data_IF_697614601071
#
_entry.id   IF_697614601071
#
_cell.length_a   1.000
_cell.length_b   1.000
_cell.length_c   1.000
_cell.angle_alpha   90.00
_cell.angle_beta   90.00
_cell.angle_gamma   90.00
#
_symmetry.space_group_name_H-M   'P 1'
#
loop_
_entity.id
_entity.type
_entity.pdbx_description
1 polymer ?
#
# COMPACT_ATOMS: atom_id res chain seq x y z
N UNK A 1 18.93 -9.69 -6.15
CA UNK A 1 18.00 -9.15 -4.39
C UNK A 1 16.40 -9.13 -3.99
N UNK A 2 15.90 -9.89 -3.81
CA UNK A 2 14.33 -9.73 -4.17
C UNK A 2 13.85 -9.06 -2.85
N UNK A 3 12.51 -8.38 -3.13
CA UNK A 3 12.11 -7.43 -2.26
C UNK A 3 11.36 -8.03 -0.94
N UNK A 4 11.61 -7.60 0.28
CA UNK A 4 10.83 -8.44 1.10
C UNK A 4 9.51 -7.85 1.47
N UNK A 5 9.29 -6.88 1.44
CA UNK A 5 7.98 -5.99 1.48
C UNK A 5 6.87 -6.87 0.58
N UNK A 6 5.65 -6.97 1.49
CA UNK A 6 4.72 -8.10 0.97
C UNK A 6 5.28 -9.53 0.43
N UNK A 7 6.46 -10.00 0.65
CA UNK A 7 6.98 -11.04 -0.19
C UNK A 7 7.12 -11.87 0.90
N UNK A 8 7.51 -11.45 2.45
CA UNK A 8 7.81 -12.25 3.18
C UNK A 8 6.89 -12.06 4.72
N UNK A 9 6.86 -12.83 5.11
CA UNK A 9 5.47 -12.67 6.38
C UNK A 9 6.43 -11.38 7.12
N UNK A 10 5.88 -11.27 8.11
CA UNK A 10 6.42 -9.87 9.33
C UNK A 10 5.51 -8.99 9.11
N UNK A 11 5.44 -8.26 10.11
CA UNK A 11 5.08 -6.63 10.19
C UNK A 11 5.91 -5.77 9.68
N UNK A 12 5.27 -5.04 9.27
CA UNK A 12 6.00 -3.46 8.88
C UNK A 12 5.39 -2.43 9.56
N UNK A 13 6.10 -1.35 9.57
CA UNK A 13 5.89 0.36 9.98
C UNK A 13 6.12 0.96 9.33
N UNK A 14 5.05 1.91 9.31
CA UNK A 14 5.17 3.19 8.47
C UNK A 14 4.81 4.66 8.90
N UNK A 15 5.43 5.46 8.33
CA UNK A 15 4.94 6.64 8.93
C UNK A 15 5.02 8.10 7.75
N UNK A 16 4.32 8.95 7.17
CA UNK A 16 4.62 10.07 6.60
C UNK A 16 3.16 11.19 6.54
N UNK A 17 2.94 11.78 5.52
CA UNK A 17 2.40 13.02 5.39
C UNK A 17 1.53 12.18 3.75
N UNK A 18 -0.39 12.78 4.23
CA UNK A 18 -1.23 13.04 3.43
C UNK A 18 -1.52 14.41 3.00
N UNK A 19 -1.55 14.61 1.45
CA UNK A 19 -1.79 15.76 0.88
C UNK A 19 -2.99 15.54 0.31
N UNK A 20 -3.67 16.49 0.81
CA UNK A 20 -5.15 16.27 -0.28
C UNK A 20 -5.20 17.93 -1.21
N UNK A 21 -5.60 17.73 -2.19
CA UNK A 21 -5.61 18.45 -3.52
C UNK A 21 -6.70 19.48 -2.76
N UNK A 22 -8.29 19.38 -2.21
CA UNK A 22 -9.16 20.52 -2.12
C UNK A 22 -8.60 21.28 -0.55
N UNK A 23 -7.96 21.03 0.28
CA UNK A 23 -7.49 21.57 1.01
C UNK A 23 -5.48 21.74 1.45
N UNK A 24 -5.13 22.90 1.22
CA UNK A 24 -3.67 22.68 1.84
C UNK A 24 -3.16 22.46 3.30
N UNK A 25 -4.00 20.90 3.11
CA UNK A 25 -3.61 20.11 4.65
C UNK A 25 -2.95 19.38 4.43
N UNK A 26 -1.82 19.32 5.69
CA UNK A 26 -0.73 18.16 5.40
C UNK A 26 -1.13 17.36 6.33
N UNK A 27 -1.29 16.31 6.35
CA UNK A 27 -2.42 15.18 7.67
C UNK A 27 -0.84 14.25 7.78
N UNK A 28 -0.45 14.30 8.88
CA UNK A 28 0.81 13.18 9.40
C UNK A 28 -0.23 11.88 9.62
N UNK A 29 0.59 10.76 8.94
CA UNK A 29 -0.43 9.14 9.41
C UNK A 29 1.15 8.31 9.51
N UNK A 30 0.09 7.05 10.62
CA UNK A 30 1.27 6.07 10.54
C UNK A 30 0.59 4.84 9.89
N UNK A 31 1.58 3.75 9.85
CA UNK A 31 0.85 2.64 8.84
C UNK A 31 1.27 1.38 9.31
N UNK A 32 0.48 0.65 9.49
CA UNK A 32 1.32 -1.00 9.94
C UNK A 32 0.47 -1.76 9.12
N UNK A 33 1.60 -2.72 8.18
CA UNK A 33 1.62 -4.10 7.91
C UNK A 33 1.52 -5.15 8.07
N UNK A 34 0.73 -5.90 7.97
CA UNK A 34 0.43 -7.23 8.68
C UNK A 34 0.78 -8.05 7.25
N UNK A 35 2.12 -9.29 6.74
CA UNK A 35 2.19 -10.03 6.08
C UNK A 35 2.32 -11.00 6.58
N UNK A 36 1.05 -11.99 6.27
CA UNK A 36 1.22 -13.19 6.92
C UNK A 36 1.69 -14.31 5.74
N UNK A 37 2.03 -15.76 6.17
CA UNK A 37 2.47 -16.60 5.01
C UNK A 37 1.58 -16.88 3.66
N UNK A 38 2.20 -17.18 2.96
CA UNK A 38 1.57 -17.97 1.88
C UNK A 38 0.34 -19.01 2.01
N UNK A 39 -1.01 -18.83 1.41
CA UNK A 39 -1.62 -19.95 1.70
C UNK A 39 -1.51 -20.98 0.55
N UNK A 40 -2.48 -22.39 1.06
CA UNK A 40 -2.08 -23.28 -0.23
C UNK A 40 -1.88 -22.71 -1.62
N UNK A 41 -2.97 -22.14 -1.82
CA UNK A 41 -2.50 -21.59 -3.70
C UNK A 41 -1.84 -20.42 -3.87
N UNK A 42 -0.88 -19.92 -2.99
CA UNK A 42 -0.05 -18.89 -3.34
C UNK A 42 -0.53 -17.29 -2.78
N UNK A 43 -1.70 -17.40 -1.95
CA UNK A 43 -2.37 -15.83 -1.97
C UNK A 43 -1.36 -15.41 -0.77
N UNK A 44 -1.08 -14.19 -0.48
CA UNK A 44 -0.61 -13.60 0.46
C UNK A 44 -1.64 -12.16 1.24
N UNK A 45 -2.76 -12.37 1.68
CA UNK A 45 -3.81 -11.99 2.51
C UNK A 45 -3.63 -10.93 3.63
N UNK A 46 -2.98 -9.86 3.17
CA UNK A 46 -2.13 -8.52 4.13
C UNK A 46 -3.29 -8.00 4.63
N UNK A 47 -3.15 -7.55 6.09
CA UNK A 47 -4.09 -6.29 6.00
C UNK A 47 -2.58 -5.19 6.52
N UNK A 48 -3.66 -4.13 5.98
CA UNK A 48 -3.08 -2.83 6.54
C UNK A 48 -3.62 -1.79 7.21
N UNK A 49 -2.87 -1.33 8.36
CA UNK A 49 -3.89 -0.10 9.18
C UNK A 49 -3.19 0.92 9.24
N UNK A 50 -3.77 1.78 8.87
CA UNK A 50 -3.98 3.40 8.68
C UNK A 50 -4.70 4.10 9.89
N UNK A 51 -3.68 5.11 10.70
CA UNK A 51 -4.19 6.19 11.47
C UNK A 51 -3.54 7.32 11.10
N UNK A 52 -4.21 8.39 11.02
CA UNK A 52 -4.18 9.27 10.64
C UNK A 52 -4.56 10.76 11.53
N UNK A 53 -3.40 11.59 11.78
CA UNK A 53 -3.54 12.48 12.99
C UNK A 53 -4.89 13.33 12.57
N UNK A 54 -5.86 13.67 13.70
CA UNK A 54 -6.65 14.43 13.60
C UNK A 54 -7.70 13.34 13.36
N UNK A 55 -7.98 12.66 13.00
CA UNK A 55 -9.03 10.79 12.51
C UNK A 55 -9.16 10.19 13.73
N UNK A 56 -10.41 10.49 14.36
CA UNK A 56 -10.51 9.12 15.40
C UNK A 56 -10.47 7.79 14.47
N UNK A 57 -10.51 7.08 13.68
CA UNK A 57 -10.83 5.96 13.32
C UNK A 57 -9.90 5.26 12.80
N UNK A 58 -9.24 4.32 13.03
CA UNK A 58 -8.02 3.28 12.09
C UNK A 58 -8.63 2.66 11.13
N UNK A 59 -8.21 3.46 9.67
CA UNK A 59 -8.96 2.60 8.65
C UNK A 59 -8.21 1.41 8.53
N UNK A 60 -8.61 0.33 8.20
CA UNK A 60 -8.71 -0.79 7.89
C UNK A 60 -8.80 -1.20 6.02
N UNK A 61 -7.79 -1.45 5.33
CA UNK A 61 -7.29 -2.45 4.07
C UNK A 61 -6.93 -3.49 3.90
N UNK A 62 -7.74 -4.59 3.60
CA UNK A 62 -7.40 -6.37 3.75
C UNK A 62 -7.14 -5.84 1.94
N UNK A 63 -5.80 -6.57 2.05
CA UNK A 63 -5.23 -6.60 0.54
C UNK A 63 -4.78 -7.95 0.11
N UNK A 64 -5.29 -8.75 -0.79
CA UNK A 64 -4.98 -9.64 -1.51
C UNK A 64 -3.61 -10.50 -2.39
N UNK A 65 -2.62 -10.48 -2.67
CA UNK A 65 -1.38 -10.61 -3.26
C UNK A 65 -1.57 -12.57 -3.91
N UNK A 66 -1.71 -12.29 -5.25
CA UNK A 66 -1.98 -13.53 -5.83
C UNK A 66 -1.13 -13.35 -7.29
N UNK A 67 -1.27 -14.77 -8.02
CA UNK A 67 -0.40 -14.73 -9.48
C UNK A 67 0.88 -13.80 -9.85
N UNK A 68 1.59 -14.47 -8.40
CA UNK A 68 3.14 -13.47 -8.38
C UNK A 68 4.16 -14.54 -9.10
N UNK A 69 4.59 -13.66 -10.44
CA UNK A 69 5.94 -14.04 -11.24
C UNK A 69 7.13 -12.98 -11.15
N UNK A 70 8.34 -13.29 -11.59
CA UNK A 70 9.25 -12.31 -11.18
C UNK A 70 9.61 -11.12 -11.15
N UNK A 71 8.01 -10.13 -11.71
CA UNK A 71 8.03 -9.18 -12.17
C UNK A 71 6.73 -8.81 -12.08
N UNK A 72 5.11 -9.28 -11.85
CA UNK A 72 4.32 -9.01 -12.35
C UNK A 72 3.19 -9.65 -10.76
N UNK A 73 2.48 -8.83 -10.51
CA UNK A 73 1.26 -9.79 -9.27
C UNK A 73 0.06 -9.48 -9.63
N UNK A 74 -0.84 -9.95 -9.37
CA UNK A 74 -2.26 -9.51 -9.63
C UNK A 74 -2.70 -8.78 -7.83
N UNK A 75 -2.95 -7.76 -7.66
CA UNK A 75 -3.70 -7.35 -6.18
C UNK A 75 -5.00 -6.98 -6.59
N UNK A 76 -5.50 -7.35 -4.90
CA UNK A 76 -7.09 -6.98 -4.93
C UNK A 76 -6.87 -6.66 -3.52
N UNK A 77 -7.75 -5.35 -3.25
CA UNK A 77 -8.18 -4.43 -2.32
C UNK A 77 -9.35 -4.44 -1.81
N UNK A 78 -9.74 -4.65 -0.39
CA UNK A 78 -11.18 -4.77 0.05
C UNK A 78 -11.14 -3.57 1.29
N UNK A 79 -11.84 -2.66 1.00
CA UNK A 79 -12.10 -1.87 2.10
C UNK A 79 -14.06 -1.42 2.62
N UNK A 80 -14.35 -0.61 3.26
CA UNK A 80 -15.82 -0.73 3.51
C UNK A 80 -15.81 0.63 2.99
N UNK A 81 -15.02 1.65 2.02
CA UNK A 81 -15.85 2.45 1.53
C UNK A 81 -15.54 2.57 -0.32
N UNK A 82 -14.57 1.47 -0.37
CA UNK A 82 -14.72 1.14 -2.17
C UNK A 82 -15.19 0.19 -2.22
N UNK A 83 -15.72 -0.91 -1.55
CA UNK A 83 -15.77 -2.53 -1.53
C UNK A 83 -14.73 -2.91 -1.83
N UNK A 84 -14.42 -3.87 -3.26
CA UNK A 84 -13.71 -4.70 -3.88
C UNK A 84 -12.89 -4.10 -5.37
N UNK A 85 -11.62 -4.75 -4.98
CA UNK A 85 -11.19 -3.68 -6.32
C UNK A 85 -9.84 -4.10 -6.83
N UNK A 86 -9.85 -4.64 -7.77
CA UNK A 86 -8.63 -5.74 -8.65
C UNK A 86 -7.45 -4.38 -8.79
N UNK A 87 -6.25 -4.28 -9.24
CA UNK A 87 -5.47 -3.55 -9.49
C UNK A 87 -4.30 -5.23 -10.25
N UNK A 88 -3.22 -3.95 -10.58
CA UNK A 88 -1.74 -4.96 -11.30
C UNK A 88 -0.95 -3.83 -10.40
N UNK A 89 -0.21 -5.48 -10.04
CA UNK A 89 1.25 -5.16 -10.00
C UNK A 89 2.49 -5.43 -10.42
N UNK A 90 3.68 -4.92 -10.04
CA UNK A 90 5.12 -4.59 -10.64
C UNK A 90 6.25 -5.14 -9.30
N UNK A 91 6.92 -5.68 -9.78
CA UNK A 91 8.37 -5.86 -9.08
C UNK A 91 9.28 -5.48 -10.23
N UNK A 92 10.44 -4.70 -9.54
CA UNK A 92 11.69 -4.79 -10.60
C UNK A 92 12.70 -4.54 -9.33
N UNK A 93 14.02 -4.34 -9.80
CA UNK A 93 15.00 -4.28 -8.93
C UNK A 93 15.27 -3.55 -7.66
N UNK A 94 14.58 -2.29 -7.99
CA UNK A 94 14.29 -1.05 -7.11
C UNK A 94 13.06 -1.11 -6.60
N UNK A 95 12.28 -1.43 -6.80
CA UNK A 95 10.63 -0.46 -6.91
C UNK A 95 9.83 -2.19 -6.47
N UNK A 96 8.69 -1.94 -5.68
CA UNK A 96 7.77 -2.30 -5.83
C UNK A 96 6.40 -2.20 -5.56
N UNK A 97 5.42 -1.98 -6.27
CA UNK A 97 4.16 -1.07 -6.38
C UNK A 97 3.27 -1.69 -7.37
N UNK A 98 1.71 -1.27 -7.16
CA UNK A 98 0.49 -1.56 -7.95
C UNK A 98 0.08 0.01 -8.34
N UNK A 99 -0.86 -0.76 -9.23
CA UNK A 99 -1.97 0.75 -9.72
C UNK A 99 -3.51 -0.61 -9.79
N UNK A 100 -4.52 0.77 -9.23
CA UNK A 100 -5.94 0.39 -9.51
C UNK A 100 -6.33 1.61 -10.77
N UNK A 101 -7.30 0.67 -11.12
CA UNK A 101 -8.08 1.57 -12.38
C UNK A 101 -9.72 1.38 -12.11
N UNK A 102 -10.70 1.95 -11.68
CA UNK A 102 -11.97 1.81 -11.88
C UNK A 102 -12.47 2.60 -12.48
N UNK A 103 -12.94 2.82 -14.09
CA UNK A 103 -13.37 3.46 -15.08
C UNK A 103 -14.70 3.94 -14.37
N UNK A 104 -15.40 2.80 -13.95
CA UNK A 104 -16.66 3.17 -13.79
C UNK A 104 -16.50 3.79 -12.57
N UNK A 105 -16.22 3.91 -11.85
CA UNK A 105 -16.23 4.57 -10.29
C UNK A 105 -15.07 5.81 -10.32
N UNK A 106 -14.40 6.21 -11.68
CA UNK A 106 -13.06 7.15 -12.22
C UNK A 106 -12.47 6.71 -10.98
N UNK A 107 -11.98 6.32 -10.27
CA UNK A 107 -11.11 5.94 -9.44
C UNK A 107 -9.94 5.22 -10.13
N UNK A 108 -8.63 6.38 -9.78
CA UNK A 108 -7.85 5.40 -10.24
C UNK A 108 -6.68 6.07 -9.27
N UNK A 109 -5.47 5.28 -9.12
CA UNK A 109 -4.27 5.38 -8.28
C UNK A 109 -3.01 4.53 -8.67
N UNK A 110 -1.94 4.77 -7.80
CA UNK A 110 -1.28 4.13 -7.46
C UNK A 110 0.03 4.17 -6.41
N UNK A 111 0.59 2.76 -6.20
CA UNK A 111 1.20 3.02 -5.13
C UNK A 111 2.59 1.91 -5.49
N UNK A 112 3.65 2.94 -4.52
CA UNK A 112 5.33 2.10 -4.96
C UNK A 112 6.10 2.50 -3.55
N UNK A 113 6.91 1.68 -3.77
CA UNK A 113 7.56 1.75 -2.43
C UNK A 113 9.15 1.26 -3.06
N UNK A 114 10.23 2.41 -3.30
CA UNK A 114 11.54 1.89 -3.67
C UNK A 114 12.55 1.91 -2.79
N UNK A 115 13.18 0.67 -2.64
CA UNK A 115 13.88 0.46 -1.40
C UNK A 115 14.67 1.61 -0.62
N UNK A 116 14.96 1.59 0.57
CA UNK A 116 15.62 2.58 0.81
C UNK A 116 17.26 2.11 1.19
N UNK A 117 18.14 3.55 2.04
CA UNK A 117 18.93 2.80 2.15
C UNK A 117 19.60 1.81 3.39
N UNK A 118 18.75 1.86 4.05
CA UNK A 118 19.53 0.64 4.95
C UNK A 118 18.17 -0.78 4.62
N UNK A 119 18.52 -1.74 4.71
CA UNK A 119 18.31 -3.16 4.79
C UNK A 119 17.03 -3.30 5.63
N UNK A 120 15.49 -3.82 4.92
CA UNK A 120 14.21 -3.84 5.15
C UNK A 120 13.69 -2.21 5.29
N UNK A 121 13.94 -1.57 4.64
CA UNK A 121 13.18 -0.13 4.59
C UNK A 121 13.03 0.33 3.03
N UNK A 122 11.64 0.91 2.37
CA UNK A 122 11.36 1.63 1.62
C UNK A 122 10.93 2.85 1.67
N UNK A 123 10.75 3.54 1.26
CA UNK A 123 10.77 4.66 0.22
C UNK A 123 8.87 4.87 -0.32
N UNK A 124 7.69 5.03 0.04
CA UNK A 124 6.53 4.73 0.07
C UNK A 124 6.31 6.54 -0.99
N UNK A 125 5.42 6.00 -2.12
CA UNK A 125 4.90 7.29 -2.61
C UNK A 125 3.85 6.36 -2.93
N UNK A 126 2.31 6.97 -3.14
CA UNK A 126 0.85 6.85 -3.57
C UNK A 126 0.00 8.22 -4.53
N UNK A 127 -0.42 7.94 -4.85
CA UNK A 127 -1.69 9.30 -5.97
C UNK A 127 -2.22 8.25 -6.09
N UNK A 128 -3.60 8.91 -5.72
CA UNK A 128 -5.19 8.49 -5.62
C UNK A 128 -6.16 9.73 -6.18
N UNK A 129 -6.40 9.62 -7.88
CA UNK A 129 -7.83 10.70 -8.09
C UNK A 129 -9.09 9.67 -8.30
N UNK A 130 -10.36 10.85 -7.95
CA UNK A 130 -11.52 10.45 -8.28
C UNK A 130 -11.93 11.78 -9.10
N UNK A 131 -13.35 11.07 -10.19
CA UNK A 131 -13.92 11.99 -10.80
C UNK A 131 -14.41 13.30 -10.47
N UNK A 132 -14.38 13.53 -8.90
CA UNK A 132 -14.73 15.21 -8.49
C UNK A 132 -13.46 15.85 -8.56
N UNK A 133 -12.10 15.51 -9.19
CA UNK A 133 -10.75 16.15 -8.89
C UNK A 133 -10.37 16.51 -7.68
N UNK A 134 -10.19 15.18 -6.56
CA UNK A 134 -10.13 15.23 -5.35
C UNK A 134 -8.49 14.31 -5.61
N UNK A 135 -7.79 14.50 -5.04
CA UNK A 135 -6.38 13.62 -5.14
C UNK A 135 -5.92 13.96 -3.98
N UNK A 136 -5.34 12.65 -3.71
CA UNK A 136 -4.72 12.34 -2.49
C UNK A 136 -3.06 11.99 -3.03
N UNK A 137 -2.21 12.52 -2.03
CA UNK A 137 -0.24 12.55 -2.40
C UNK A 137 -0.37 12.18 -1.28
N UNK A 138 0.48 10.52 -1.41
CA UNK A 138 1.25 10.34 -0.25
C UNK A 138 2.39 10.05 -0.31
N UNK A 139 3.06 10.80 0.98
CA UNK A 139 4.86 10.23 0.59
C UNK A 139 5.09 9.36 2.09
N UNK A 140 5.84 8.43 2.30
CA UNK A 140 6.00 7.85 3.41
C UNK A 140 7.11 7.31 3.69
N UNK A 141 7.74 6.38 4.54
CA UNK A 141 8.63 5.35 5.09
C UNK A 141 8.23 3.84 5.54
N UNK A 142 8.32 3.11 5.21
CA UNK A 142 8.02 1.95 5.38
C UNK A 142 9.61 1.31 6.03
N UNK A 143 9.33 -0.14 7.28
CA UNK A 143 10.34 -0.40 8.21
C UNK A 143 9.91 -1.81 8.09
N UNK A 144 10.29 -2.86 8.08
CA UNK A 144 10.08 -4.25 9.12
C UNK A 144 10.40 -4.13 10.16
N UNK A 145 9.38 -4.19 11.33
CA UNK A 145 9.42 -4.28 12.53
C UNK A 145 10.57 -5.37 12.98
N UNK A 146 11.19 -5.15 13.76
CA UNK A 146 12.11 -6.33 14.46
C UNK A 146 11.07 -6.65 15.34
N UNK A 147 10.36 -7.95 15.51
CA UNK A 147 9.92 -8.69 16.33
C UNK A 147 11.13 -8.87 17.55
N UNK A 148 10.85 -8.42 18.66
CA UNK A 148 11.14 -8.93 20.08
C UNK A 148 10.64 -9.92 20.42
#
# INVERSE_FOLDING_TARGET
MKHPFILKPGRWLGEGKITLSTVEEVLPYYTRWTVPDRDDKGCIASMQEIEISGLADVMKNQFSFYNMNRKTFVIELENQSLGKVVGKGMISDKLIGWEFRLDHLGFEGFEFYEKGELPDTYLMHAEYATNDDFRTVIHGKIWRSSSR
#
